data_IF_668349312002
#
_entry.id   IF_668349312002
#
_cell.length_a   1.000
_cell.length_b   1.000
_cell.length_c   1.000
_cell.angle_alpha   90.00
_cell.angle_beta   90.00
_cell.angle_gamma   90.00
#
_symmetry.space_group_name_H-M   'P 1'
#
loop_
_entity.id
_entity.type
_entity.pdbx_description
1 polymer ?
#
# COMPACT_ATOMS: atom_id res chain seq x y z
N UNK A 1 -49.88 -85.91 -5.74
CA UNK A 1 -48.27 -84.79 -6.31
C UNK A 1 -48.87 -83.74 -5.86
N UNK A 2 -48.00 -82.71 -4.99
CA UNK A 2 -47.31 -83.11 -4.07
C UNK A 2 -48.39 -82.01 -2.42
N UNK A 3 -47.86 -82.23 -1.29
CA UNK A 3 -46.83 -81.39 -0.83
C UNK A 3 -46.67 -81.25 0.60
N UNK A 4 -45.36 -81.02 0.96
CA UNK A 4 -44.79 -81.67 2.36
C UNK A 4 -43.90 -80.91 3.32
N UNK A 5 -43.64 -80.70 4.53
CA UNK A 5 -43.36 -80.68 5.41
C UNK A 5 -43.60 -79.09 6.32
N UNK A 6 -43.82 -79.03 7.60
CA UNK A 6 -42.93 -78.87 8.19
C UNK A 6 -41.53 -78.50 8.47
N UNK A 7 -40.89 -77.86 9.65
CA UNK A 7 -41.16 -78.35 11.24
C UNK A 7 -40.47 -76.91 12.08
N UNK A 8 -40.78 -77.13 13.31
CA UNK A 8 -40.35 -76.90 14.71
C UNK A 8 -38.48 -76.42 14.78
N UNK A 9 -39.14 -75.30 16.23
CA UNK A 9 -37.35 -75.17 17.01
C UNK A 9 -36.53 -75.54 17.09
N UNK A 10 -35.41 -74.88 17.22
CA UNK A 10 -34.03 -75.17 18.10
C UNK A 10 -33.07 -76.24 18.91
N UNK A 11 -32.37 -76.71 19.24
CA UNK A 11 -31.48 -75.09 19.86
C UNK A 11 -29.49 -75.53 19.38
N UNK A 12 -28.78 -74.33 19.96
CA UNK A 12 -27.91 -74.98 21.07
C UNK A 12 -25.92 -75.02 20.34
N UNK A 13 -25.30 -74.23 20.55
CA UNK A 13 -24.16 -73.96 20.87
C UNK A 13 -22.47 -74.20 19.74
N UNK A 14 -22.07 -72.96 19.82
CA UNK A 14 -20.61 -72.98 19.38
C UNK A 14 -19.83 -73.28 18.19
N UNK A 15 -19.22 -72.57 17.61
CA UNK A 15 -17.82 -72.73 17.65
C UNK A 15 -17.11 -71.21 17.15
N UNK A 16 -16.01 -70.60 17.45
CA UNK A 16 -15.18 -69.84 17.71
C UNK A 16 -14.76 -69.56 16.24
N UNK A 17 -14.92 -68.12 15.76
CA UNK A 17 -14.01 -67.53 14.22
C UNK A 17 -13.41 -66.55 14.31
N UNK A 18 -12.50 -66.13 14.71
CA UNK A 18 -11.32 -65.22 14.22
C UNK A 18 -12.13 -64.20 13.42
N UNK A 19 -11.92 -62.97 14.02
CA UNK A 19 -11.95 -61.50 12.60
C UNK A 19 -12.36 -60.33 13.18
N UNK A 20 -11.68 -59.46 12.56
CA UNK A 20 -12.12 -58.04 12.24
C UNK A 20 -13.78 -57.19 13.06
N UNK A 21 -12.84 -55.97 13.68
CA UNK A 21 -13.59 -55.15 14.34
C UNK A 21 -13.29 -54.41 14.82
N UNK A 22 -11.72 -53.64 14.74
CA UNK A 22 -11.60 -52.04 15.71
C UNK A 22 -12.12 -51.14 14.36
N UNK A 23 -13.04 -51.14 14.54
CA UNK A 23 -14.11 -49.47 13.92
C UNK A 23 -13.39 -48.54 14.87
N UNK A 24 -12.36 -47.71 14.16
CA UNK A 24 -11.96 -46.56 14.92
C UNK A 24 -12.10 -45.51 13.38
N UNK A 25 -12.91 -44.97 13.30
CA UNK A 25 -12.75 -44.17 11.83
C UNK A 25 -11.70 -43.17 12.59
N UNK A 26 -10.45 -42.12 12.27
CA UNK A 26 -10.03 -41.09 12.23
C UNK A 26 -11.00 -40.33 11.11
N UNK A 27 -11.95 -39.69 11.94
CA UNK A 27 -12.18 -38.75 10.65
C UNK A 27 -11.35 -37.27 10.40
N UNK A 28 -10.66 -37.56 9.25
CA UNK A 28 -9.82 -36.89 8.46
C UNK A 28 -10.31 -35.76 7.82
N UNK A 29 -10.60 -34.67 8.62
CA UNK A 29 -11.14 -33.21 7.97
C UNK A 29 -9.88 -32.66 8.04
N UNK A 30 -9.61 -33.60 6.46
CA UNK A 30 -8.97 -32.37 5.63
C UNK A 30 -9.25 -30.88 5.52
N UNK A 31 -9.24 -29.97 6.46
CA UNK A 31 -9.16 -28.51 6.39
C UNK A 31 -8.19 -27.94 5.80
N UNK A 32 -8.33 -28.00 4.13
CA UNK A 32 -7.32 -27.41 3.26
C UNK A 32 -7.72 -26.00 3.27
N UNK A 33 -6.69 -25.29 4.82
CA UNK A 33 -6.81 -23.85 4.58
C UNK A 33 -6.60 -23.05 3.45
N UNK A 34 -7.46 -22.87 2.87
CA UNK A 34 -7.42 -21.62 1.80
C UNK A 34 -7.71 -20.18 2.42
N UNK A 35 -5.85 -20.04 3.52
CA UNK A 35 -5.90 -18.59 3.70
C UNK A 35 -5.86 -17.39 2.42
N UNK A 36 -7.74 -17.19 2.38
CA UNK A 36 -7.18 -16.05 0.88
C UNK A 36 -7.28 -14.78 2.07
N UNK A 37 -7.10 -14.90 3.27
CA UNK A 37 -6.18 -13.27 3.99
C UNK A 37 -4.76 -13.73 4.20
N UNK A 38 -4.19 -13.65 2.94
CA UNK A 38 -2.65 -13.69 3.26
C UNK A 38 -2.07 -11.94 3.78
N UNK A 39 -2.26 -11.80 5.15
CA UNK A 39 -1.98 -10.50 4.90
C UNK A 39 -0.61 -10.88 6.11
N UNK A 40 0.08 -11.71 5.74
CA UNK A 40 2.02 -11.95 5.70
C UNK A 40 2.96 -11.37 4.80
N UNK A 41 3.19 -10.06 5.16
CA UNK A 41 4.18 -8.74 4.36
C UNK A 41 4.77 -9.29 5.72
N UNK A 42 6.20 -9.99 5.96
CA UNK A 42 6.67 -9.23 6.73
C UNK A 42 7.28 -7.93 5.69
N UNK A 43 7.12 -6.90 6.60
CA UNK A 43 7.53 -5.84 6.19
C UNK A 43 9.17 -5.78 7.04
N UNK A 44 9.85 -6.42 5.61
CA UNK A 44 11.41 -6.42 6.27
C UNK A 44 11.66 -5.02 6.45
N UNK A 45 12.17 -4.23 7.59
CA UNK A 45 12.48 -2.99 8.00
C UNK A 45 13.71 -3.27 7.02
N UNK A 46 13.83 -2.56 6.21
CA UNK A 46 15.16 -2.18 5.66
C UNK A 46 15.52 -1.40 6.37
N UNK A 47 16.76 -0.93 6.67
CA UNK A 47 17.32 -0.24 7.83
C UNK A 47 17.13 0.87 6.70
N UNK A 48 16.42 2.23 6.58
CA UNK A 48 16.82 3.08 5.74
C UNK A 48 18.03 3.95 6.47
N UNK A 49 18.86 4.47 5.99
CA UNK A 49 19.80 5.59 6.19
C UNK A 49 19.03 6.78 6.60
N UNK A 50 19.65 6.64 7.34
CA UNK A 50 18.44 8.11 8.27
C UNK A 50 19.43 9.35 8.43
N UNK A 51 18.98 10.59 7.77
CA UNK A 51 20.02 11.57 7.58
C UNK A 51 19.23 13.05 8.28
N UNK A 52 19.63 14.15 8.06
CA UNK A 52 19.38 15.59 8.63
C UNK A 52 18.89 15.93 7.04
N UNK A 53 17.35 16.80 7.38
CA UNK A 53 17.28 16.89 6.15
C UNK A 53 16.59 18.05 5.96
N UNK A 54 16.03 19.25 5.62
CA UNK A 54 15.12 20.40 6.24
C UNK A 54 13.91 20.35 5.07
N UNK A 55 12.85 20.35 5.03
CA UNK A 55 11.85 20.23 4.41
C UNK A 55 11.39 21.94 3.59
N UNK A 56 11.38 22.60 2.28
CA UNK A 56 11.26 23.79 1.83
C UNK A 56 9.83 23.82 2.17
N UNK A 57 9.07 24.84 2.80
CA UNK A 57 7.89 25.55 2.44
C UNK A 57 6.79 25.04 1.25
N UNK A 58 5.82 25.44 1.52
CA UNK A 58 4.75 24.66 0.76
C UNK A 58 4.99 25.73 -0.37
N UNK A 59 5.05 26.95 -0.94
CA UNK A 59 5.47 27.96 -2.05
C UNK A 59 6.45 26.57 -2.38
N UNK A 60 7.59 25.94 -2.49
CA UNK A 60 8.74 25.70 -2.82
C UNK A 60 8.52 23.95 -2.84
N UNK A 61 6.88 23.77 -3.29
CA UNK A 61 6.24 22.59 -3.69
C UNK A 61 5.15 22.71 -4.94
N UNK A 62 5.63 23.44 -5.82
CA UNK A 62 4.55 24.05 -6.92
C UNK A 62 3.25 23.22 -7.47
N UNK A 63 2.56 22.99 -7.67
CA UNK A 63 1.54 22.12 -7.77
C UNK A 63 1.13 22.87 -9.56
N UNK A 64 1.81 22.23 -10.45
CA UNK A 64 1.92 23.10 -11.88
C UNK A 64 1.24 23.24 -12.83
N UNK A 65 -0.10 22.00 -12.59
CA UNK A 65 -1.43 21.83 -13.07
C UNK A 65 -2.21 22.99 -12.61
N UNK A 66 -2.20 23.43 -11.70
CA UNK A 66 -2.87 25.17 -11.01
C UNK A 66 -2.01 26.15 -11.50
N UNK A 67 -0.77 25.97 -11.28
CA UNK A 67 -0.03 27.46 -11.62
C UNK A 67 0.17 27.87 -13.24
N UNK A 68 -0.16 26.84 -14.54
CA UNK A 68 -0.80 26.67 -15.73
C UNK A 68 -1.75 26.77 -15.45
N UNK A 69 -2.84 27.07 -14.93
CA UNK A 69 -4.57 27.24 -15.17
C UNK A 69 -5.25 26.39 -15.26
N UNK A 70 -5.09 24.90 -15.27
CA UNK A 70 -5.25 23.85 -15.64
C UNK A 70 -6.72 23.53 -14.52
N UNK A 71 -6.11 23.68 -13.50
CA UNK A 71 -7.20 23.11 -12.19
C UNK A 71 -6.83 23.93 -11.23
N UNK A 72 -8.09 23.93 -10.35
CA UNK A 72 -7.83 24.87 -8.66
C UNK A 72 -6.81 24.44 -7.73
N UNK A 73 -5.98 25.46 -7.10
CA UNK A 73 -4.93 24.94 -7.00
C UNK A 73 -5.26 23.65 -5.53
N UNK A 74 -6.37 23.89 -5.35
CA UNK A 74 -7.20 22.66 -4.35
C UNK A 74 -7.15 21.74 -5.00
N UNK A 75 -7.50 21.40 -6.47
CA UNK A 75 -8.45 20.77 -7.14
C UNK A 75 -7.16 19.47 -7.38
N UNK A 76 -7.87 18.07 -7.56
CA UNK A 76 -6.99 17.12 -8.48
C UNK A 76 -7.97 16.68 -9.63
N UNK A 77 -7.37 16.43 -10.74
CA UNK A 77 -7.71 15.88 -11.95
C UNK A 77 -8.53 14.35 -12.03
N UNK A 78 -9.75 14.16 -12.43
CA UNK A 78 -10.17 12.81 -12.59
C UNK A 78 -10.90 12.79 -13.62
N UNK A 79 -11.24 11.54 -13.55
CA UNK A 79 -12.07 11.20 -14.71
C UNK A 79 -13.12 11.02 -14.68
N UNK A 80 -14.20 10.92 -13.30
CA UNK A 80 -15.40 10.68 -13.01
C UNK A 80 -16.06 12.27 -13.28
N UNK A 81 -17.33 12.42 -13.20
CA UNK A 81 -18.02 13.63 -13.21
C UNK A 81 -17.71 14.17 -12.09
N UNK A 82 -17.60 13.02 -10.79
CA UNK A 82 -17.17 14.42 -9.12
C UNK A 82 -15.97 14.71 -9.21
N UNK A 83 -15.79 16.29 -8.83
CA UNK A 83 -14.14 16.39 -9.02
C UNK A 83 -13.63 16.31 -7.43
N UNK A 84 -12.35 16.12 -7.24
CA UNK A 84 -12.21 15.95 -5.79
C UNK A 84 -11.16 17.53 -5.62
N UNK A 85 -12.31 18.15 -4.72
CA UNK A 85 -11.54 19.06 -3.67
C UNK A 85 -11.32 19.03 -2.98
N UNK A 86 -9.94 19.22 -2.32
CA UNK A 86 -9.88 19.71 -1.04
C UNK A 86 -9.89 21.13 -0.05
N UNK A 87 -9.74 21.09 1.22
CA UNK A 87 -9.81 21.87 2.09
C UNK A 87 -8.64 22.48 1.88
N UNK A 88 -7.66 22.18 1.60
CA UNK A 88 -6.22 23.17 1.55
C UNK A 88 -5.67 23.12 0.29
N UNK A 89 -5.09 23.74 -0.65
CA UNK A 89 -4.04 23.64 -1.60
C UNK A 89 -3.45 22.30 -1.73
N UNK A 90 -2.91 21.98 -2.82
CA UNK A 90 -1.91 20.50 -3.37
C UNK A 90 -1.15 20.30 -3.00
N UNK A 91 -0.37 21.85 -2.50
CA UNK A 91 1.07 22.13 -2.77
C UNK A 91 1.05 21.67 -1.18
N UNK A 92 0.54 22.27 -0.44
CA UNK A 92 -0.01 22.18 1.57
C UNK A 92 0.07 20.56 1.69
N UNK A 93 -0.94 20.10 0.87
CA UNK A 93 -1.61 18.55 1.38
C UNK A 93 -0.30 17.77 1.16
N UNK A 94 0.18 17.79 -0.15
CA UNK A 94 1.64 17.04 -0.43
C UNK A 94 2.32 17.35 -0.05
N UNK A 95 2.65 18.31 0.70
CA UNK A 95 4.36 19.24 1.52
C UNK A 95 3.84 18.31 3.02
N UNK A 96 2.63 18.12 3.53
CA UNK A 96 2.50 17.71 4.51
C UNK A 96 2.94 16.15 4.75
N UNK A 97 1.98 16.14 3.61
CA UNK A 97 2.78 14.44 3.44
C UNK A 97 4.01 14.05 3.23
N UNK A 98 4.75 14.47 2.67
CA UNK A 98 5.69 14.21 2.17
C UNK A 98 6.58 14.57 3.85
N UNK A 99 6.14 15.75 4.44
CA UNK A 99 7.38 15.51 6.27
C UNK A 99 6.62 14.39 7.13
N UNK A 100 5.52 14.04 7.03
CA UNK A 100 4.97 12.96 7.60
C UNK A 100 5.43 11.46 7.56
N UNK A 101 6.17 11.22 6.30
CA UNK A 101 6.59 9.86 5.65
C UNK A 101 8.05 10.05 5.45
N UNK A 102 8.63 11.64 5.79
CA UNK A 102 10.00 11.25 5.79
C UNK A 102 10.05 11.05 7.27
N UNK A 103 9.46 11.75 8.40
CA UNK A 103 9.70 11.25 9.95
C UNK A 103 9.81 10.17 10.10
N UNK A 104 8.47 9.41 9.54
CA UNK A 104 8.02 8.17 9.30
C UNK A 104 9.25 6.83 8.89
N UNK A 105 10.07 7.05 8.50
CA UNK A 105 11.05 6.78 7.74
C UNK A 105 12.45 6.97 8.65
N UNK A 106 12.91 7.63 9.49
CA UNK A 106 13.53 8.14 10.26
C UNK A 106 14.26 9.22 9.91
N UNK A 107 13.92 10.30 9.37
CA UNK A 107 14.74 11.51 9.00
C UNK A 107 14.50 12.39 10.05
N UNK A 108 15.57 13.47 10.53
CA UNK A 108 15.57 13.96 11.51
C UNK A 108 15.49 15.93 10.39
N UNK A 109 14.18 16.38 10.51
CA UNK A 109 13.97 17.30 9.28
C UNK A 109 13.87 18.78 10.05
N UNK A 110 14.63 18.91 11.18
CA UNK A 110 15.30 20.17 11.48
C UNK A 110 16.71 20.49 11.54
N UNK A 111 17.05 21.57 11.41
CA UNK A 111 18.41 22.36 11.15
C UNK A 111 19.24 21.24 10.14
N UNK A 112 18.47 20.48 9.18
CA UNK A 112 19.64 20.00 7.80
C UNK A 112 20.18 20.78 7.50
N UNK A 113 21.58 20.66 6.98
CA UNK A 113 22.34 21.47 6.09
C UNK A 113 21.79 21.23 4.51
N UNK A 114 20.71 20.29 4.03
CA UNK A 114 20.24 19.96 3.55
C UNK A 114 18.45 20.21 3.33
N UNK A 115 18.23 21.31 1.87
CA UNK A 115 17.23 21.23 1.80
C UNK A 115 16.10 20.69 0.78
N UNK A 116 15.05 19.93 0.97
CA UNK A 116 14.31 19.29 0.15
C UNK A 116 13.19 20.73 -0.34
N UNK A 117 13.20 20.69 -1.34
CA UNK A 117 12.21 21.04 -2.43
C UNK A 117 11.17 19.99 -3.67
N UNK A 118 10.07 20.68 -4.40
CA UNK A 118 9.95 19.41 -5.31
C UNK A 118 9.01 20.67 -6.61
N UNK A 119 8.64 19.87 -7.13
CA UNK A 119 7.29 19.98 -7.81
C UNK A 119 6.74 18.86 -8.11
N UNK A 120 5.29 19.26 -8.02
CA UNK A 120 4.00 18.80 -8.07
C UNK A 120 3.71 18.80 -9.71
N UNK A 121 4.03 17.76 -10.42
CA UNK A 121 4.50 17.47 -12.39
C UNK A 121 2.92 17.54 -12.71
N UNK A 122 2.47 16.26 -11.71
CA UNK A 122 1.08 15.62 -12.27
C UNK A 122 0.30 15.10 -11.03
N UNK A 123 -0.72 15.58 -10.79
CA UNK A 123 -1.62 14.49 -9.49
C UNK A 123 -3.09 13.94 -10.15
N UNK A 124 -3.43 13.02 -10.77
CA UNK A 124 -4.10 12.84 -10.98
C UNK A 124 -5.23 11.42 -10.46
N UNK A 125 -6.92 11.15 -10.54
CA UNK A 125 -6.77 9.99 -10.70
C UNK A 125 -8.03 9.43 -11.55
N UNK A 126 -7.46 8.44 -12.07
CA UNK A 126 -8.62 7.68 -12.83
C UNK A 126 -9.50 6.80 -12.34
N UNK A 127 -10.67 7.01 -11.85
CA UNK A 127 -11.92 6.61 -11.07
C UNK A 127 -13.23 6.31 -11.92
N UNK A 128 -12.72 5.97 -13.12
CA UNK A 128 -13.66 5.88 -14.11
C UNK A 128 -14.42 4.32 -13.41
N UNK A 129 -13.48 3.29 -13.39
CA UNK A 129 -13.84 1.78 -12.44
C UNK A 129 -12.81 1.83 -11.26
N UNK A 130 -13.46 0.13 -10.82
CA UNK A 130 -12.50 -0.11 -9.51
C UNK A 130 -12.03 -0.88 -10.29
N UNK A 131 -10.55 -1.10 -9.40
CA UNK A 131 -10.23 0.27 -8.39
C UNK A 131 -9.46 1.73 -9.07
N UNK A 132 -9.73 2.77 -8.22
CA UNK A 132 -9.59 3.85 -8.69
C UNK A 132 -7.54 4.12 -9.00
N UNK A 133 -7.60 4.61 -9.90
CA UNK A 133 -5.93 4.76 -9.72
C UNK A 133 -5.06 6.09 -9.48
N UNK A 134 -4.57 6.18 -8.53
CA UNK A 134 -3.96 8.00 -8.39
C UNK A 134 -2.54 7.66 -9.14
N UNK A 135 -2.58 8.64 -9.70
CA UNK A 135 -0.55 9.11 -10.43
C UNK A 135 -0.36 9.87 -9.83
N UNK A 136 0.99 10.22 -9.30
CA UNK A 136 1.73 11.58 -9.14
C UNK A 136 3.05 11.14 -9.19
N UNK A 137 3.11 12.39 -10.20
CA UNK A 137 4.45 13.18 -10.64
C UNK A 137 5.20 14.24 -9.66
N UNK A 138 6.21 13.60 -8.99
CA UNK A 138 6.63 14.14 -8.25
C UNK A 138 8.58 15.20 -9.23
N UNK A 139 8.64 15.94 -8.94
CA UNK A 139 9.94 16.53 -9.21
C UNK A 139 10.55 17.04 -7.90
N UNK A 140 11.58 15.74 -7.44
CA UNK A 140 12.34 16.58 -6.24
C UNK A 140 13.56 17.20 -6.55
N UNK A 141 14.28 18.31 -5.66
CA UNK A 141 15.46 18.69 -5.53
C UNK A 141 15.83 19.03 -4.42
N UNK A 142 17.52 18.59 -3.99
CA UNK A 142 17.68 18.90 -2.54
C UNK A 142 19.23 20.09 -3.19
N UNK A 143 19.07 20.61 -2.15
CA UNK A 143 20.04 21.92 -2.36
C UNK A 143 20.58 21.73 -0.89
N UNK A 144 21.87 22.21 -1.02
CA UNK A 144 22.99 22.21 0.09
C UNK A 144 22.51 24.14 0.61
N UNK A 145 21.93 24.14 2.23
CA UNK A 145 21.47 25.03 2.31
C UNK A 145 22.34 26.46 2.87
N UNK A 146 23.46 25.95 2.32
CA UNK A 146 24.69 27.13 2.64
C UNK A 146 24.87 27.92 1.40
N UNK A 147 25.67 27.08 0.46
CA UNK A 147 26.01 27.48 -1.14
C UNK A 147 24.62 27.21 -1.83
N UNK A 148 23.67 27.15 -1.26
CA UNK A 148 22.24 27.05 -2.73
C UNK A 148 22.42 26.37 -4.02
N UNK A 149 23.64 25.77 -3.40
CA UNK A 149 23.99 24.26 -4.88
C UNK A 149 22.83 23.43 -4.72
N UNK A 150 21.95 22.99 -5.94
CA UNK A 150 21.31 21.52 -5.85
C UNK A 150 22.32 20.70 -6.06
N UNK A 151 22.37 19.51 -4.84
CA UNK A 151 23.31 18.45 -5.16
C UNK A 151 22.63 17.61 -5.58
N UNK A 152 21.31 17.25 -5.78
CA UNK A 152 20.40 15.55 -5.88
C UNK A 152 19.23 16.74 -6.79
N UNK A 153 18.90 16.24 -7.84
CA UNK A 153 17.42 16.38 -9.17
C UNK A 153 16.70 14.91 -8.92
N UNK A 154 15.68 14.33 -8.94
CA UNK A 154 15.26 13.70 -9.69
C UNK A 154 13.73 13.51 -9.98
N UNK A 155 13.23 12.40 -10.64
CA UNK A 155 11.71 12.75 -11.04
C UNK A 155 11.02 11.50 -10.67
N UNK A 156 10.39 11.15 -9.70
CA UNK A 156 9.34 10.45 -9.66
C UNK A 156 8.11 10.42 -10.03
N UNK A 157 7.67 9.08 -10.46
CA UNK A 157 6.40 8.70 -10.75
C UNK A 157 5.68 7.83 -10.10
N UNK A 158 4.84 7.52 -9.07
CA UNK A 158 4.33 6.73 -8.97
C UNK A 158 2.58 6.71 -8.98
N UNK A 159 2.06 5.04 -8.98
CA UNK A 159 0.68 4.37 -9.29
C UNK A 159 0.14 3.98 -7.91
N UNK A 160 -1.02 4.65 -7.38
CA UNK A 160 -1.18 3.55 -6.52
C UNK A 160 -2.66 3.57 -6.63
N UNK A 161 -3.33 1.98 -6.13
CA UNK A 161 -4.32 1.81 -6.80
C UNK A 161 -4.98 1.73 -5.11
N UNK A 162 -6.65 2.23 -5.43
CA UNK A 162 -7.18 2.57 -4.49
C UNK A 162 -8.94 1.66 -4.13
N UNK A 163 -8.97 0.87 -3.68
CA UNK A 163 -10.71 0.56 -3.85
C UNK A 163 -11.31 1.84 -3.95
N UNK A 164 -12.80 1.77 -4.62
CA UNK A 164 -13.18 3.31 -4.80
C UNK A 164 -13.73 3.92 -4.00
N UNK A 165 -14.26 3.27 -2.48
CA UNK A 165 -14.83 4.23 -2.06
C UNK A 165 -13.81 4.39 -0.24
N UNK A 166 -12.24 4.70 -0.53
CA UNK A 166 -11.53 4.83 -0.38
C UNK A 166 -11.47 6.65 -0.23
N UNK A 167 -11.58 6.86 0.58
CA UNK A 167 -11.54 8.57 1.08
C UNK A 167 -10.54 9.16 0.38
N UNK A 168 -10.60 9.96 -0.43
CA UNK A 168 -9.63 10.54 -0.96
C UNK A 168 -8.31 11.14 0.01
N UNK A 169 -8.53 11.61 0.74
CA UNK A 169 -7.23 12.07 2.17
C UNK A 169 -6.34 10.98 2.50
N UNK A 170 -6.75 9.57 2.95
CA UNK A 170 -6.38 8.26 2.36
C UNK A 170 -5.61 7.82 1.45
N UNK A 171 -6.04 7.89 0.09
CA UNK A 171 -5.53 7.60 -1.27
C UNK A 171 -4.30 8.52 -1.11
N UNK A 172 -4.97 10.05 -1.03
CA UNK A 172 -3.66 10.93 -1.63
C UNK A 172 -2.49 10.71 -0.55
N UNK A 173 -2.56 10.33 1.13
CA UNK A 173 -1.42 10.35 2.02
C UNK A 173 -0.66 8.59 1.56
N UNK A 174 -1.11 7.76 0.71
CA UNK A 174 -0.77 6.38 0.33
C UNK A 174 0.14 6.84 -0.60
N UNK A 175 -0.64 7.85 -1.77
CA UNK A 175 0.19 7.94 -2.94
C UNK A 175 1.44 8.67 -3.11
N UNK A 176 1.40 9.77 -1.93
CA UNK A 176 2.63 10.45 -1.31
C UNK A 176 3.38 9.80 -0.53
N UNK A 177 3.08 8.74 0.47
CA UNK A 177 4.26 7.86 0.99
C UNK A 177 4.70 6.89 -0.13
N UNK A 178 4.00 6.25 -1.08
CA UNK A 178 4.63 5.97 -2.27
C UNK A 178 5.86 6.53 -2.81
N UNK A 179 5.19 7.74 -3.32
CA UNK A 179 6.26 8.63 -3.64
C UNK A 179 7.64 9.17 -3.28
N UNK A 180 7.49 9.14 -1.59
CA UNK A 180 8.38 9.22 -0.62
C UNK A 180 9.39 8.16 -0.67
N UNK A 181 9.19 6.90 -0.70
CA UNK A 181 9.81 6.15 -0.43
C UNK A 181 10.25 5.00 -1.64
N UNK A 182 10.04 5.52 -3.13
CA UNK A 182 10.44 5.87 -4.36
C UNK A 182 11.91 6.88 -4.19
N UNK A 183 11.87 8.11 -3.54
CA UNK A 183 13.12 9.14 -3.06
C UNK A 183 13.54 8.20 -2.17
N UNK A 184 13.14 7.66 -0.88
CA UNK A 184 13.99 6.83 -0.19
C UNK A 184 15.32 5.91 -0.66
N UNK A 185 14.65 5.35 -1.47
CA UNK A 185 15.20 3.77 -2.45
C UNK A 185 15.99 4.62 -3.26
N UNK A 186 16.06 5.67 -4.04
CA UNK A 186 17.05 6.57 -4.75
C UNK A 186 19.01 6.56 -3.95
N UNK A 187 19.64 5.79 -4.73
CA UNK A 187 20.90 5.71 -3.55
C UNK A 187 21.42 7.47 -3.97
N UNK A 188 21.08 7.48 -4.78
CA UNK A 188 21.64 9.20 -5.32
C UNK A 188 20.67 9.93 -4.28
N UNK A 189 19.54 10.13 -3.88
CA UNK A 189 19.01 10.94 -2.92
C UNK A 189 19.74 10.49 -1.41
N UNK A 190 20.04 9.28 -1.11
CA UNK A 190 20.81 8.70 -0.10
C UNK A 190 22.34 9.53 -0.06
N UNK A 191 22.92 9.29 -0.64
CA UNK A 191 24.33 10.41 -0.74
C UNK A 191 24.29 11.71 -0.86
N UNK A 192 22.83 11.93 -1.30
CA UNK A 192 22.91 13.32 -0.98
C UNK A 192 22.36 13.95 0.50
N UNK A 193 22.31 13.67 0.87
CA UNK A 193 21.21 13.63 2.22
C UNK A 193 21.87 13.26 3.59
N UNK A 194 23.20 12.63 3.52
CA UNK A 194 24.26 12.09 4.26
C UNK A 194 25.74 12.86 4.06
#
# INVERSE_FOLDING_TARGET
>A
MPQSLDATRSPLTSTVLKGCGTLALPLMLSACSWSWFGLNTSARAVAHPTGWLSVAPASDFAYVPARDGQVSPNRIENTAMTGIVLKNDINETVRNGIVKSLRIAGFHLDGGKRVLSGSIEKFTVDDTRSPAFWTLKMRYVVTDAATQKVVFSTTKTVKQKSPKFTSSTIAIEDTVKLSVDALIDDPGFVKAVN
#
